data_IF_179287257636
#
_entry.id   IF_179287257636
#
_cell.length_a   1.000
_cell.length_b   1.000
_cell.length_c   1.000
_cell.angle_alpha   90.00
_cell.angle_beta   90.00
_cell.angle_gamma   90.00
#
_symmetry.space_group_name_H-M   'P 1'
#
loop_
_entity.id
_entity.type
_entity.pdbx_description
1 polymer ?
#
# COMPACT_ATOMS: atom_id res chain seq x y z
N UNK A 1 29.71 -15.50 -35.65
CA UNK A 1 30.51 -14.32 -35.11
C UNK A 1 30.21 -13.37 -34.68
N UNK A 2 29.10 -12.80 -35.71
CA UNK A 2 28.42 -11.47 -35.78
C UNK A 2 27.24 -11.19 -34.45
N UNK A 3 26.47 -12.72 -34.47
CA UNK A 3 25.06 -12.43 -33.31
C UNK A 3 26.20 -12.53 -31.62
N UNK A 4 27.06 -13.14 -31.43
CA UNK A 4 27.95 -12.95 -30.45
C UNK A 4 28.24 -11.41 -30.11
N UNK A 5 28.95 -10.54 -30.86
CA UNK A 5 29.42 -9.10 -30.95
C UNK A 5 27.66 -8.11 -30.35
N UNK A 6 27.23 -8.64 -31.41
CA UNK A 6 25.74 -8.04 -30.51
C UNK A 6 25.29 -7.98 -29.38
N UNK A 7 25.22 -8.93 -29.58
CA UNK A 7 24.69 -9.65 -27.86
C UNK A 7 25.82 -8.93 -26.80
N UNK A 8 27.10 -8.82 -27.21
CA UNK A 8 27.82 -8.67 -25.91
C UNK A 8 27.43 -6.81 -25.70
N UNK A 9 27.35 -6.19 -27.28
CA UNK A 9 27.09 -4.44 -27.14
C UNK A 9 25.89 -4.35 -26.24
N UNK A 10 24.80 -4.75 -27.00
CA UNK A 10 23.38 -5.02 -25.92
C UNK A 10 23.65 -4.80 -24.28
N UNK A 11 24.36 -5.95 -23.95
CA UNK A 11 24.35 -6.73 -22.44
C UNK A 11 25.42 -5.44 -21.79
N UNK A 12 26.15 -4.58 -22.67
CA UNK A 12 27.21 -3.52 -21.97
C UNK A 12 26.29 -2.34 -22.53
N UNK A 13 25.51 -1.86 -23.18
CA UNK A 13 24.63 -0.29 -23.32
C UNK A 13 23.33 -0.71 -21.87
N UNK A 14 22.68 -1.53 -21.60
CA UNK A 14 21.90 -2.10 -20.66
C UNK A 14 22.86 -1.64 -18.88
N UNK A 15 24.14 -2.35 -19.12
CA UNK A 15 24.74 -2.02 -17.95
C UNK A 15 24.90 -0.75 -17.86
N UNK A 16 25.12 -0.01 -18.83
CA UNK A 16 25.14 1.58 -18.50
C UNK A 16 24.21 1.95 -18.60
N UNK A 17 23.21 1.98 -18.77
CA UNK A 17 21.91 2.59 -18.49
C UNK A 17 21.60 2.14 -16.69
N UNK A 18 21.71 0.82 -16.89
CA UNK A 18 20.97 0.68 -15.20
C UNK A 18 22.04 0.81 -14.32
N UNK A 19 23.09 1.49 -14.21
CA UNK A 19 24.36 1.91 -13.64
C UNK A 19 24.05 3.36 -13.39
N UNK A 20 23.89 3.79 -14.73
CA UNK A 20 23.53 5.64 -14.74
C UNK A 20 22.29 5.75 -13.96
N UNK A 21 21.09 5.16 -14.07
CA UNK A 21 19.84 5.18 -13.20
C UNK A 21 19.69 4.89 -11.74
N UNK A 22 20.96 4.11 -11.48
CA UNK A 22 20.80 3.59 -10.07
C UNK A 22 21.94 5.12 -9.23
N UNK A 23 22.81 5.44 -10.28
CA UNK A 23 23.51 6.81 -9.78
C UNK A 23 23.22 8.12 -9.06
N UNK A 24 21.69 8.10 -10.19
CA UNK A 24 21.19 9.02 -10.62
C UNK A 24 20.01 9.09 -8.87
N UNK A 25 19.58 7.81 -8.41
CA UNK A 25 18.54 7.71 -7.61
C UNK A 25 19.24 8.11 -6.59
N UNK A 26 20.85 7.01 -6.20
CA UNK A 26 21.58 7.23 -4.98
C UNK A 26 22.27 8.32 -4.83
N UNK A 27 22.60 9.25 -5.57
CA UNK A 27 23.51 10.36 -5.33
C UNK A 27 22.67 11.56 -4.62
N UNK A 28 21.14 11.68 -4.52
CA UNK A 28 20.37 12.62 -4.14
C UNK A 28 20.12 12.55 -2.42
N UNK A 29 20.05 11.00 -2.57
CA UNK A 29 20.28 10.51 -0.90
C UNK A 29 21.50 10.36 -0.47
N UNK A 30 22.69 10.57 -1.09
CA UNK A 30 24.13 10.64 -0.64
C UNK A 30 24.36 12.13 0.12
N UNK A 31 23.76 12.71 -0.75
CA UNK A 31 23.84 14.47 -0.33
C UNK A 31 22.99 14.84 0.72
N UNK A 32 21.90 13.94 0.79
CA UNK A 32 20.91 14.48 2.24
C UNK A 32 21.70 13.70 3.20
N UNK A 33 22.26 12.47 3.07
CA UNK A 33 23.02 11.62 4.12
C UNK A 33 23.87 12.80 4.77
N UNK A 34 24.92 12.61 3.90
CA UNK A 34 26.38 14.04 3.73
C UNK A 34 26.01 15.22 4.47
N UNK A 35 24.83 16.03 4.44
CA UNK A 35 24.32 17.06 4.69
C UNK A 35 23.90 17.28 6.41
N UNK A 36 23.02 15.35 6.70
CA UNK A 36 22.80 15.19 7.88
C UNK A 36 23.69 15.36 8.58
N UNK A 37 24.77 13.88 8.41
CA UNK A 37 26.19 13.85 9.36
C UNK A 37 26.57 14.75 9.55
N UNK A 38 26.88 16.24 9.33
CA UNK A 38 26.90 17.21 9.93
C UNK A 38 26.87 18.23 10.45
N UNK A 39 25.73 18.03 10.68
CA UNK A 39 24.85 18.63 12.03
C UNK A 39 24.43 18.54 12.95
N UNK A 40 24.74 17.18 13.75
CA UNK A 40 23.95 16.59 14.42
C UNK A 40 23.28 16.77 15.75
N UNK A 41 24.11 18.22 15.82
CA UNK A 41 22.81 18.75 17.54
C UNK A 41 21.54 19.59 17.02
N UNK A 42 21.79 19.80 16.04
CA UNK A 42 20.46 20.50 15.57
C UNK A 42 19.42 19.78 15.41
N UNK A 43 19.21 18.80 15.09
CA UNK A 43 18.51 17.39 15.03
C UNK A 43 18.37 16.69 16.75
N UNK A 44 18.89 17.14 17.94
CA UNK A 44 18.76 16.78 19.35
C UNK A 44 18.22 17.64 19.32
N UNK A 45 18.52 19.45 19.16
CA UNK A 45 17.69 20.21 19.94
C UNK A 45 16.29 20.38 19.19
N UNK A 46 16.02 20.07 17.69
CA UNK A 46 14.49 19.66 17.59
C UNK A 46 13.74 18.38 17.88
N UNK A 47 14.31 17.29 18.33
CA UNK A 47 13.75 16.45 19.15
C UNK A 47 13.62 16.67 20.11
N UNK A 48 14.09 17.24 20.97
CA UNK A 48 14.55 17.31 22.68
C UNK A 48 13.71 18.91 23.07
N UNK A 49 14.27 19.59 22.38
CA UNK A 49 13.80 20.77 23.34
C UNK A 49 12.78 21.88 22.41
N UNK A 50 12.33 21.29 20.85
CA UNK A 50 10.92 21.78 20.72
C UNK A 50 9.82 20.66 20.53
N UNK A 51 8.65 21.03 21.55
CA UNK A 51 7.86 19.52 22.02
C UNK A 51 6.85 19.75 20.75
N UNK A 52 6.83 20.36 19.74
CA UNK A 52 5.87 20.66 18.97
C UNK A 52 6.57 19.54 17.57
N UNK A 53 7.34 19.32 17.45
CA UNK A 53 7.94 18.12 16.69
C UNK A 53 7.57 16.38 17.01
N UNK A 54 7.91 16.18 18.36
CA UNK A 54 7.41 15.19 19.22
C UNK A 54 5.62 15.20 19.24
N UNK A 55 5.18 16.25 19.01
CA UNK A 55 3.73 16.22 19.27
C UNK A 55 3.23 15.67 17.99
N UNK A 56 4.07 16.67 16.90
CA UNK A 56 3.50 16.32 15.51
C UNK A 56 3.30 14.82 15.00
N UNK A 57 4.77 14.14 15.32
CA UNK A 57 5.25 12.61 15.06
C UNK A 57 3.88 11.94 16.00
N UNK A 58 3.77 12.02 17.04
CA UNK A 58 2.71 11.45 18.31
C UNK A 58 1.35 11.71 17.66
N UNK A 59 0.57 12.77 16.96
CA UNK A 59 -0.81 12.60 16.18
C UNK A 59 -0.64 11.94 14.81
N UNK A 60 0.55 11.66 14.31
CA UNK A 60 0.93 11.24 12.79
C UNK A 60 0.76 9.80 13.16
N UNK A 61 1.27 9.27 14.90
CA UNK A 61 1.10 7.77 14.87
C UNK A 61 -0.74 7.54 15.10
N UNK A 62 -0.98 8.45 16.05
CA UNK A 62 -2.42 8.64 16.62
C UNK A 62 -3.22 8.28 15.39
N UNK A 63 -3.00 8.89 14.21
CA UNK A 63 -4.06 8.73 12.97
C UNK A 63 -3.42 7.61 12.16
N UNK A 64 -2.26 6.94 12.24
CA UNK A 64 -1.98 5.91 11.32
C UNK A 64 -2.33 4.62 11.91
N UNK A 65 -1.71 4.56 13.53
CA UNK A 65 -2.36 3.39 13.39
C UNK A 65 -3.65 2.87 13.55
N UNK A 66 -4.94 3.31 14.13
CA UNK A 66 -6.27 2.80 13.43
C UNK A 66 -6.41 2.48 11.99
N UNK A 67 -5.92 3.50 11.04
CA UNK A 67 -5.64 3.20 9.40
C UNK A 67 -5.35 1.92 9.26
N UNK A 68 -4.04 1.47 9.83
CA UNK A 68 -3.18 0.13 9.61
C UNK A 68 -4.25 -0.85 10.21
N UNK A 69 -5.44 -1.01 11.62
CA UNK A 69 -5.98 -1.66 11.86
C UNK A 69 -6.60 -1.93 11.05
N UNK A 70 -7.50 -0.82 10.60
CA UNK A 70 -8.90 -1.03 9.39
C UNK A 70 -8.10 -2.08 8.20
N UNK A 71 -7.65 -1.33 7.36
CA UNK A 71 -6.48 -2.04 6.60
C UNK A 71 -6.36 -3.41 6.87
N UNK A 72 -5.62 -3.79 8.02
CA UNK A 72 -5.62 -5.11 8.35
C UNK A 72 -6.56 -5.92 8.40
N UNK A 73 -7.95 -5.68 8.56
CA UNK A 73 -9.53 -5.90 8.85
C UNK A 73 -10.28 -6.49 7.35
N UNK A 74 -10.00 -4.75 6.98
CA UNK A 74 -10.97 -4.81 5.61
C UNK A 74 -10.04 -5.61 4.64
N UNK A 75 -8.96 -5.56 4.26
CA UNK A 75 -8.46 -5.71 3.60
C UNK A 75 -8.02 -7.14 3.31
N UNK A 76 -7.85 -7.88 4.00
CA UNK A 76 -8.54 -9.68 3.46
C UNK A 76 -10.04 -9.73 3.58
N UNK A 77 -10.58 -9.32 4.44
CA UNK A 77 -11.91 -9.98 4.06
C UNK A 77 -12.71 -9.60 2.80
N UNK A 78 -12.47 -8.45 2.34
CA UNK A 78 -12.68 -7.93 1.02
C UNK A 78 -12.18 -8.47 0.32
N UNK A 79 -10.86 -8.75 0.15
CA UNK A 79 -10.46 -10.13 -0.68
C UNK A 79 -10.15 -11.24 -0.73
N UNK A 80 -11.01 -11.66 0.40
CA UNK A 80 -11.55 -13.41 0.63
C UNK A 80 -12.99 -12.82 -0.29
N UNK A 81 -13.31 -12.22 -0.10
CA UNK A 81 -15.31 -11.76 -0.36
C UNK A 81 -14.88 -11.81 -2.04
N UNK A 82 -14.02 -11.13 -2.81
CA UNK A 82 -14.14 -11.39 -4.13
C UNK A 82 -13.96 -12.79 -4.55
N UNK A 83 -12.73 -12.97 -4.11
CA UNK A 83 -12.03 -14.45 -4.70
C UNK A 83 -13.23 -15.49 -4.18
N UNK A 84 -13.77 -15.85 -3.71
CA UNK A 84 -15.29 -16.45 -2.67
C UNK A 84 -16.50 -16.31 -3.70
N UNK A 85 -16.44 -15.33 -4.45
CA UNK A 85 -17.96 -14.90 -4.83
C UNK A 85 -17.84 -15.38 -5.92
N UNK A 86 -19.15 -16.14 -5.98
CA UNK A 86 -19.36 -17.57 -7.59
C UNK A 86 -19.86 -16.59 -8.37
N UNK A 87 -20.16 -14.98 -8.55
CA UNK A 87 -20.98 -14.25 -9.38
C UNK A 87 -20.38 -13.70 -11.03
N UNK A 88 -20.49 -14.13 -11.84
CA UNK A 88 -19.98 -13.99 -13.18
C UNK A 88 -19.74 -12.57 -13.23
N UNK A 89 -20.02 -11.47 -12.83
CA UNK A 89 -19.21 -10.11 -12.69
C UNK A 89 -18.42 -10.01 -12.04
N UNK A 90 -18.33 -10.67 -10.91
CA UNK A 90 -17.22 -10.58 -9.70
C UNK A 90 -15.62 -9.47 -10.12
N UNK A 91 -15.73 -9.71 -11.75
CA UNK A 91 -13.87 -9.87 -11.88
C UNK A 91 -14.71 -7.91 -12.87
N UNK A 92 -15.40 -8.12 -13.49
CA UNK A 92 -15.52 -6.53 -13.41
C UNK A 92 -15.92 -5.42 -12.28
N UNK A 93 -16.48 -5.73 -11.29
CA UNK A 93 -16.81 -5.18 -10.24
C UNK A 93 -15.24 -4.75 -9.14
N UNK A 94 -14.42 -5.89 -9.96
CA UNK A 94 -13.26 -5.71 -9.14
C UNK A 94 -12.50 -5.15 -10.57
N UNK A 95 -12.11 -4.79 -11.47
CA UNK A 95 -11.31 -4.13 -12.57
C UNK A 95 -11.96 -2.57 -12.81
N UNK A 96 -13.22 -1.93 -11.71
CA UNK A 96 -13.62 -0.76 -11.37
C UNK A 96 -13.15 -0.50 -10.36
N UNK A 97 -13.08 -1.31 -9.36
CA UNK A 97 -12.29 -0.85 -8.05
C UNK A 97 -11.01 -0.85 -8.56
N UNK A 98 -10.00 -1.50 -9.44
CA UNK A 98 -8.75 -0.55 -9.92
C UNK A 98 -8.70 0.47 -10.23
N UNK A 99 -9.66 0.91 -11.31
CA UNK A 99 -9.46 1.98 -12.15
C UNK A 99 -9.68 3.32 -10.97
N UNK A 100 -10.34 2.82 -9.60
CA UNK A 100 -10.41 3.89 -8.17
C UNK A 100 -9.34 3.83 -8.13
N UNK A 101 -8.34 2.73 -7.70
CA UNK A 101 -7.04 2.94 -7.17
C UNK A 101 -5.80 3.27 -7.49
N UNK A 102 -6.14 3.38 -9.30
CA UNK A 102 -5.06 4.26 -10.13
C UNK A 102 -5.78 5.70 -10.22
N UNK A 103 -6.71 6.70 -9.41
CA UNK A 103 -6.82 7.86 -9.25
C UNK A 103 -5.29 8.15 -8.34
N UNK A 104 -5.13 9.25 -8.95
CA UNK A 104 -3.81 10.50 -7.42
C UNK A 104 -4.83 10.49 -6.47
N UNK A 105 -4.08 10.44 -5.12
CA UNK A 105 -4.78 11.14 -3.96
C UNK A 105 -5.10 12.04 -4.46
N UNK A 106 -4.72 13.22 -4.90
CA UNK A 106 -5.43 14.44 -4.60
C UNK A 106 -6.08 14.41 -5.57
N UNK A 107 -7.26 13.85 -6.00
CA UNK A 107 -8.47 13.69 -6.96
C UNK A 107 -9.57 13.40 -6.04
N UNK A 108 -8.92 12.64 -5.15
CA UNK A 108 -9.85 12.35 -4.20
C UNK A 108 -10.28 12.91 -3.05
N UNK A 109 -9.27 14.13 -2.98
CA UNK A 109 -9.39 15.02 -1.81
C UNK A 109 -10.54 15.82 -1.53
N UNK A 110 -11.01 16.30 -2.63
CA UNK A 110 -12.46 16.97 -2.56
C UNK A 110 -14.12 15.62 -2.71
N UNK A 111 -13.50 15.12 -2.83
CA UNK A 111 -14.78 13.77 -2.69
C UNK A 111 -14.60 13.29 -1.28
N UNK A 112 -13.45 13.20 -0.47
CA UNK A 112 -13.57 12.98 0.79
C UNK A 112 -14.10 14.22 1.95
N UNK A 113 -13.27 15.05 1.48
CA UNK A 113 -13.68 15.93 2.28
C UNK A 113 -15.56 16.27 2.05
N UNK A 114 -15.82 16.23 1.07
CA UNK A 114 -17.65 16.40 0.79
C UNK A 114 -18.30 15.12 2.09
N UNK A 115 -18.01 14.06 2.23
CA UNK A 115 -18.41 12.62 2.67
C UNK A 115 -17.99 12.83 4.42
N UNK A 116 -16.91 14.00 4.91
CA UNK A 116 -16.76 13.85 6.13
C UNK A 116 -17.86 15.27 6.57
N UNK A 117 -17.76 15.92 5.37
CA UNK A 117 -18.78 17.20 5.85
C UNK A 117 -20.55 16.88 6.27
N UNK A 118 -20.70 15.55 5.05
CA UNK A 118 -22.00 15.03 5.36
C UNK A 118 -22.25 14.34 6.76
N UNK A 119 -20.79 13.66 6.88
CA UNK A 119 -21.18 12.62 8.10
C UNK A 119 -20.83 13.69 9.43
N UNK A 120 -20.76 15.14 9.31
CA UNK A 120 -20.22 16.45 10.02
C UNK A 120 -18.96 16.10 10.84
N UNK A 121 -18.11 15.21 10.35
CA UNK A 121 -16.39 14.69 10.84
C UNK A 121 -15.56 15.74 10.36
N UNK A 122 -15.95 16.73 9.92
CA UNK A 122 -14.73 17.30 8.81
C UNK A 122 -13.57 17.65 10.24
N UNK A 123 -13.82 18.43 11.29
CA UNK A 123 -13.11 19.13 12.32
C UNK A 123 -12.23 17.79 12.95
N UNK A 124 -12.77 16.69 12.76
CA UNK A 124 -11.26 15.42 13.05
C UNK A 124 -10.87 14.97 12.42
N UNK A 125 -10.03 14.19 13.10
CA UNK A 125 -8.79 13.05 12.33
C UNK A 125 -9.76 11.90 11.79
N UNK A 126 -11.05 11.86 12.48
CA UNK A 126 -11.75 10.44 11.66
C UNK A 126 -11.80 11.09 10.29
N UNK A 127 -11.97 12.19 9.63
CA UNK A 127 -11.99 12.63 8.36
C UNK A 127 -10.92 12.26 7.40
N UNK A 128 -10.04 11.55 7.86
CA UNK A 128 -8.87 11.23 7.61
C UNK A 128 -8.38 10.10 7.40
N UNK A 129 -8.88 9.23 8.66
CA UNK A 129 -8.94 7.58 9.56
C UNK A 129 -9.84 6.73 8.49
N UNK A 130 -10.66 7.41 8.24
CA UNK A 130 -11.88 6.42 7.52
C UNK A 130 -11.63 6.32 5.86
N UNK A 131 -11.56 7.66 5.26
CA UNK A 131 -11.57 7.37 4.26
C UNK A 131 -9.69 6.45 3.79
N UNK A 132 -9.09 6.51 4.64
CA UNK A 132 -7.42 5.56 4.55
C UNK A 132 -7.50 4.74 4.98
N UNK A 133 -8.88 3.97 5.66
CA UNK A 133 -9.13 3.03 6.36
C UNK A 133 -9.59 1.90 4.93
N UNK A 134 -10.31 2.82 3.92
CA UNK A 134 -10.59 1.67 2.69
C UNK A 134 -9.51 1.88 1.42
N UNK A 135 -8.36 2.34 1.52
CA UNK A 135 -7.10 2.33 0.83
C UNK A 135 -7.90 0.88 -0.06
N UNK A 136 -7.72 0.86 -1.51
CA UNK A 136 -7.91 -0.37 -2.40
C UNK A 136 -6.83 -1.24 -2.30
N UNK A 137 -5.38 -0.75 -2.43
CA UNK A 137 -4.03 -1.25 -2.81
C UNK A 137 -3.66 -2.67 -1.46
N UNK A 138 -4.50 -2.75 -0.71
CA UNK A 138 -4.75 -4.08 0.05
C UNK A 138 -5.20 -5.19 -0.25
N UNK A 139 -6.29 -4.49 -0.87
CA UNK A 139 -7.41 -5.95 -1.01
C UNK A 139 -6.90 -6.18 -2.30
N UNK A 140 -6.26 -5.27 -3.76
CA UNK A 140 -5.65 -5.78 -4.68
C UNK A 140 -4.69 -6.90 -4.58
N UNK A 141 -3.52 -6.02 -3.81
CA UNK A 141 -2.34 -7.33 -3.31
C UNK A 141 -2.74 -8.84 -2.73
N UNK A 142 -3.37 -8.31 -1.80
CA UNK A 142 -4.07 -9.72 -1.18
C UNK A 142 -4.80 -10.89 -2.33
N UNK A 143 -5.62 -10.52 -2.79
CA UNK A 143 -6.34 -10.94 -3.70
C UNK A 143 -5.52 -11.96 -4.71
N UNK A 144 -4.72 -10.81 -5.57
CA UNK A 144 -3.24 -11.34 -6.33
C UNK A 144 -2.78 -12.28 -5.94
N UNK A 145 -2.54 -12.51 -4.40
CA UNK A 145 -2.32 -13.88 -3.73
C UNK A 145 -2.87 -14.71 -3.65
N UNK A 146 -4.02 -14.28 -3.15
CA UNK A 146 -5.13 -15.95 -3.06
C UNK A 146 -5.38 -16.28 -4.30
N UNK A 147 -5.41 -15.73 -5.58
CA UNK A 147 -5.87 -16.01 -6.79
C UNK A 147 -5.25 -17.64 -6.81
N UNK A 148 -3.83 -17.52 -6.87
CA UNK A 148 -3.19 -18.74 -7.01
C UNK A 148 -3.10 -19.64 -6.35
N UNK A 149 -3.89 -19.77 -5.29
CA UNK A 149 -4.46 -20.59 -4.02
C UNK A 149 -5.26 -21.99 -4.31
N UNK A 150 -4.62 -22.81 -4.33
CA UNK A 150 -5.14 -24.54 -4.62
C UNK A 150 -6.54 -24.23 -3.99
N UNK A 151 -7.38 -24.03 -5.30
CA UNK A 151 -8.98 -24.67 -4.60
C UNK A 151 -9.49 -25.66 -4.08
N UNK A 152 -8.88 -26.77 -4.42
CA UNK A 152 -9.08 -28.38 -3.92
C UNK A 152 -8.98 -28.31 -2.57
N UNK A 153 -7.64 -27.70 -2.08
CA UNK A 153 -8.02 -28.17 -0.30
C UNK A 153 -9.22 -27.10 0.35
N UNK A 154 -9.40 -26.11 -0.28
CA UNK A 154 -11.07 -25.10 -0.02
C UNK A 154 -11.75 -26.20 0.40
N UNK A 155 -12.15 -27.31 -0.87
CA UNK A 155 -13.44 -27.95 -1.16
C UNK A 155 -13.05 -29.09 -0.56
N UNK A 156 -12.17 -29.71 -0.10
CA UNK A 156 -11.70 -31.13 0.82
C UNK A 156 -12.17 -30.14 2.52
N UNK A 157 -11.85 -28.95 2.63
CA UNK A 157 -12.17 -28.42 4.00
C UNK A 157 -13.80 -28.22 4.38
N UNK A 158 -14.42 -27.77 2.72
CA UNK A 158 -16.04 -27.55 2.97
C UNK A 158 -16.57 -29.34 3.23
N UNK A 159 -15.78 -30.14 2.53
CA UNK A 159 -16.36 -32.01 2.59
C UNK A 159 -16.09 -32.25 4.10
N UNK A 160 -14.87 -31.76 4.63
CA UNK A 160 -14.83 -31.91 6.12
C UNK A 160 -16.02 -30.94 7.50
N UNK A 161 -17.09 -30.35 6.26
CA UNK A 161 -17.67 -29.75 7.52
C UNK A 161 -17.22 -28.24 7.63
N UNK A 162 -15.94 -27.43 7.32
CA UNK A 162 -15.54 -26.29 7.74
C UNK A 162 -16.55 -25.42 7.40
N UNK A 163 -16.84 -24.57 7.86
CA UNK A 163 -17.43 -23.21 7.98
C UNK A 163 -16.48 -22.36 7.30
N UNK A 164 -17.05 -21.35 5.93
CA UNK A 164 -16.07 -20.31 5.67
C UNK A 164 -15.33 -19.58 6.36
N UNK A 165 -16.20 -18.67 7.47
CA UNK A 165 -15.15 -18.35 8.76
C UNK A 165 -14.13 -19.11 8.88
N UNK A 166 -13.96 -20.63 9.44
CA UNK A 166 -12.73 -21.51 9.70
C UNK A 166 -11.74 -21.75 8.38
N UNK A 167 -12.86 -21.80 7.32
CA UNK A 167 -11.55 -21.79 5.94
C UNK A 167 -10.75 -20.40 6.39
N UNK A 168 -11.33 -19.37 6.66
CA UNK A 168 -10.51 -17.99 6.12
C UNK A 168 -9.39 -17.70 7.37
N UNK A 169 -9.77 -17.99 8.73
CA UNK A 169 -9.21 -17.80 9.60
C UNK A 169 -7.77 -19.24 9.76
N UNK A 170 -8.19 -20.01 9.51
CA UNK A 170 -6.93 -21.36 9.49
C UNK A 170 -6.91 -21.83 8.37
N UNK A 171 -6.87 -21.82 7.59
CA UNK A 171 -6.34 -22.10 5.95
C UNK A 171 -5.57 -20.90 5.35
#
# INVERSE_FOLDING_TARGET
MGDFMKKRYSNFFEKLICMGAVILAVIPLLFVAGKSVQVPEEYLILLFKRPLYLRMMWNSLIITIPVLIGQLLLAPLAAYGFWQCRWKYKEILFYLYMIVMLMPLQLTLVPNYLVANWLGIQNSSLAIILPAMFQPLGVFLIRQQIQDFPQETLEAARLDGASEYRIYRSI
#
